data_IF_928732317750
#
_entry.id   IF_928732317750
#
_cell.length_a   1.000
_cell.length_b   1.000
_cell.length_c   1.000
_cell.angle_alpha   90.00
_cell.angle_beta   90.00
_cell.angle_gamma   90.00
#
_symmetry.space_group_name_H-M   'P 1'
#
loop_
_entity.id
_entity.type
_entity.pdbx_description
1 polymer ?
#
# COMPACT_ATOMS: atom_id res chain seq x y z
N UNK A 1 6.27 -8.43 -17.33
CA UNK A 1 6.32 -7.31 -16.52
C UNK A 1 5.42 -6.43 -16.58
N UNK A 2 4.15 -6.04 -16.42
CA UNK A 2 3.36 -4.97 -16.95
C UNK A 2 3.75 -3.27 -16.28
N UNK A 3 4.31 -2.75 -16.98
CA UNK A 3 4.71 -1.35 -16.82
C UNK A 3 3.21 -0.53 -16.07
N UNK A 4 3.19 -0.36 -14.98
CA UNK A 4 2.40 0.86 -14.45
C UNK A 4 2.20 2.21 -15.00
N UNK A 5 1.27 2.19 -16.15
CA UNK A 5 0.58 3.41 -16.60
C UNK A 5 0.77 4.19 -15.68
N UNK A 6 1.40 5.42 -15.47
CA UNK A 6 1.64 6.64 -13.98
C UNK A 6 0.77 7.94 -15.06
N UNK A 7 -0.47 8.69 -14.78
CA UNK A 7 -0.04 9.80 -15.21
C UNK A 7 0.00 10.68 -14.41
N UNK A 8 0.37 11.79 -15.27
CA UNK A 8 1.19 13.06 -14.65
C UNK A 8 -0.33 13.80 -13.91
N UNK A 9 -0.10 13.59 -12.73
CA UNK A 9 -0.66 14.38 -11.81
C UNK A 9 -0.41 15.89 -11.17
N UNK A 10 -1.03 17.10 -11.12
CA UNK A 10 -0.85 18.09 -10.76
C UNK A 10 -1.69 18.81 -10.15
N UNK A 11 -1.46 18.43 -8.33
CA UNK A 11 -2.57 19.22 -7.75
C UNK A 11 -1.78 19.67 -6.51
N UNK A 12 -2.79 20.42 -5.49
CA UNK A 12 -1.80 20.94 -4.35
C UNK A 12 -2.32 20.68 -3.12
N UNK A 13 -1.10 20.96 -2.30
CA UNK A 13 -1.51 20.21 -0.74
C UNK A 13 -0.36 20.98 -0.05
N UNK A 14 -0.76 20.95 1.08
CA UNK A 14 0.01 21.42 2.56
C UNK A 14 1.22 21.05 2.46
N UNK A 15 1.77 22.15 2.53
CA UNK A 15 3.91 21.71 2.25
C UNK A 15 4.10 20.77 3.11
N UNK A 16 3.57 21.14 4.78
CA UNK A 16 3.77 20.01 6.12
C UNK A 16 3.61 18.56 5.47
N UNK A 17 2.61 18.10 4.90
CA UNK A 17 2.05 17.06 4.59
C UNK A 17 2.91 16.43 3.50
N UNK A 18 3.56 17.56 2.53
CA UNK A 18 4.83 17.10 1.62
C UNK A 18 5.74 16.79 2.30
N UNK A 19 6.08 17.37 3.32
CA UNK A 19 7.74 16.99 3.99
C UNK A 19 7.55 16.00 4.74
N UNK A 20 6.93 15.54 5.21
CA UNK A 20 6.59 14.46 5.85
C UNK A 20 6.29 12.91 5.41
N UNK A 21 5.33 12.69 4.55
CA UNK A 21 5.85 11.99 3.07
C UNK A 21 7.09 11.94 2.45
N UNK A 22 7.81 12.46 2.26
CA UNK A 22 8.77 12.54 1.52
C UNK A 22 9.68 11.83 2.56
N UNK A 23 9.64 12.65 3.87
CA UNK A 23 10.55 11.66 5.24
C UNK A 23 9.96 10.40 5.35
N UNK A 24 9.01 9.74 5.46
CA UNK A 24 8.24 8.55 5.02
C UNK A 24 9.13 7.83 3.82
N UNK A 25 8.90 7.99 2.88
CA UNK A 25 9.49 7.73 1.94
C UNK A 25 11.04 7.41 1.79
N UNK A 26 11.81 8.29 2.48
CA UNK A 26 13.35 7.93 2.42
C UNK A 26 13.77 6.97 3.98
N UNK A 27 12.59 6.75 4.79
CA UNK A 27 13.35 6.03 5.67
C UNK A 27 12.78 4.55 5.24
N UNK A 28 11.40 4.16 4.52
CA UNK A 28 11.06 2.66 3.79
C UNK A 28 12.05 2.66 2.63
N UNK A 29 13.36 3.41 1.53
CA UNK A 29 13.60 3.50 0.86
C UNK A 29 13.07 3.33 -0.50
N UNK A 30 11.34 3.79 -0.11
CA UNK A 30 10.41 3.86 -1.07
C UNK A 30 10.79 5.17 -2.14
N UNK A 31 10.50 4.95 -3.47
CA UNK A 31 10.41 5.83 -4.18
C UNK A 31 8.61 6.65 -3.65
N UNK A 32 8.94 8.84 -3.41
CA UNK A 32 7.90 9.36 -3.20
C UNK A 32 6.75 9.20 -3.70
N UNK A 33 6.86 8.86 -4.86
CA UNK A 33 4.96 8.39 -6.16
C UNK A 33 4.55 6.92 -5.54
N UNK A 34 4.63 5.72 -5.30
CA UNK A 34 4.64 4.79 -4.34
C UNK A 34 4.46 5.06 -3.27
N UNK A 35 4.69 5.71 -2.72
CA UNK A 35 4.14 6.51 -0.98
C UNK A 35 2.77 6.72 -1.44
N UNK A 36 2.87 8.13 -2.20
CA UNK A 36 1.66 8.64 -2.85
C UNK A 36 0.78 7.72 -3.15
N UNK A 37 0.62 6.72 -4.08
CA UNK A 37 -0.15 5.57 -4.61
C UNK A 37 -0.15 5.08 -3.53
N UNK A 38 0.17 4.57 -2.98
CA UNK A 38 -0.06 4.04 -1.24
C UNK A 38 -1.07 4.54 -0.46
N UNK A 39 -1.20 5.94 -0.29
CA UNK A 39 -1.73 6.33 0.64
C UNK A 39 -3.08 6.67 -0.30
N UNK A 40 -3.62 7.26 -1.62
CA UNK A 40 -4.58 7.19 -2.34
C UNK A 40 -5.53 6.31 -2.83
N UNK A 41 -4.74 4.66 -2.69
CA UNK A 41 -5.23 3.42 -2.55
C UNK A 41 -5.86 3.37 -1.08
N UNK A 42 -5.10 3.60 0.14
CA UNK A 42 -6.01 3.25 1.40
C UNK A 42 -6.97 4.49 1.68
N UNK A 43 -6.60 6.03 0.85
CA UNK A 43 -7.66 6.51 1.31
C UNK A 43 -9.40 6.28 0.60
N UNK A 44 -9.01 4.97 -1.02
CA UNK A 44 -9.88 5.48 -1.87
C UNK A 44 -11.18 4.09 -0.98
N UNK A 45 -10.06 3.04 -0.29
CA UNK A 45 -10.54 1.99 0.17
C UNK A 45 -11.25 2.16 1.26
N UNK A 46 -10.57 3.42 2.41
CA UNK A 46 -11.67 3.56 3.44
C UNK A 46 -12.82 4.12 2.83
N UNK A 47 -13.06 4.95 1.37
CA UNK A 47 -14.06 5.26 1.00
C UNK A 47 -14.74 4.32 0.12
N UNK A 48 -14.42 2.99 0.48
CA UNK A 48 -15.31 1.69 -0.27
C UNK A 48 -15.12 2.09 -1.72
N UNK A 49 -14.52 2.84 -2.30
CA UNK A 49 -14.30 3.32 -3.77
C UNK A 49 -13.49 2.24 -4.11
N UNK A 50 -12.55 1.61 -3.80
CA UNK A 50 -12.00 0.94 -3.98
C UNK A 50 -12.47 -0.86 -3.50
N UNK A 51 -13.10 -1.49 -3.97
CA UNK A 51 -13.69 -3.12 -3.81
C UNK A 51 -12.16 -3.42 -3.51
N UNK A 52 -11.96 -4.07 -2.76
CA UNK A 52 -10.28 -4.80 -2.60
C UNK A 52 -10.02 -5.86 -4.12
N UNK A 53 -9.36 -5.77 -4.84
CA UNK A 53 -9.00 -7.06 -5.57
C UNK A 53 -9.37 -8.03 -4.81
N UNK A 54 -10.19 -8.71 -5.61
CA UNK A 54 -10.46 -10.06 -4.90
C UNK A 54 -8.65 -11.27 -5.14
N UNK A 55 -7.72 -11.14 -5.91
CA UNK A 55 -6.57 -11.48 -6.22
C UNK A 55 -5.79 -10.94 -4.91
N UNK A 56 -5.81 -9.60 -4.24
CA UNK A 56 -4.58 -9.48 -2.84
C UNK A 56 -5.40 -10.32 -1.93
N UNK A 57 -6.84 -10.21 -1.50
CA UNK A 57 -7.87 -10.97 -0.81
C UNK A 57 -6.85 -12.79 -1.03
N UNK A 58 -6.83 -13.62 -2.13
CA UNK A 58 -6.48 -14.20 -2.23
C UNK A 58 -4.98 -14.86 -1.94
N UNK A 59 -4.14 -13.42 -2.50
CA UNK A 59 -2.55 -13.93 -2.24
C UNK A 59 -2.43 -13.86 -0.46
N UNK A 60 -2.95 -13.29 0.02
CA UNK A 60 -2.72 -12.97 1.35
C UNK A 60 -3.34 -14.40 2.68
N UNK A 61 -4.52 -14.82 2.13
CA UNK A 61 -4.92 -15.88 2.50
C UNK A 61 -4.45 -17.27 2.18
N UNK A 62 -3.73 -17.44 1.26
CA UNK A 62 -2.60 -18.38 0.57
C UNK A 62 -1.40 -18.05 1.52
N UNK A 63 -1.01 -16.77 1.78
CA UNK A 63 0.37 -16.75 3.14
C UNK A 63 -0.25 -16.93 4.32
N UNK A 64 -1.27 -16.73 4.55
CA UNK A 64 -2.31 -16.78 5.75
C UNK A 64 -2.17 -18.47 6.21
N UNK A 65 -2.18 -19.62 4.81
CA UNK A 65 -2.14 -21.36 5.05
C UNK A 65 -0.89 -21.88 5.29
N UNK A 66 0.05 -21.12 4.34
CA UNK A 66 1.77 -21.58 4.33
C UNK A 66 2.43 -21.02 5.54
N UNK A 67 1.72 -20.28 6.52
CA UNK A 67 2.08 -19.70 7.76
C UNK A 67 1.57 -20.49 8.54
N UNK A 68 0.51 -21.26 8.96
CA UNK A 68 -0.66 -21.78 9.52
C UNK A 68 0.21 -22.36 10.65
N UNK A 69 1.31 -23.26 10.61
CA UNK A 69 2.53 -23.83 11.57
C UNK A 69 3.17 -23.16 12.23
N UNK A 70 3.58 -22.51 11.85
CA UNK A 70 4.25 -21.26 12.69
C UNK A 70 3.65 -20.57 13.47
N UNK A 71 2.12 -19.88 13.24
CA UNK A 71 1.50 -19.19 13.98
C UNK A 71 1.23 -20.06 14.87
N UNK A 72 0.77 -21.56 14.72
CA UNK A 72 0.41 -22.38 15.92
C UNK A 72 1.53 -22.62 16.80
N UNK A 73 2.35 -22.77 16.52
CA UNK A 73 3.67 -22.37 17.55
C UNK A 73 4.44 -21.85 18.43
N UNK A 74 4.02 -20.50 17.94
CA UNK A 74 3.73 -19.02 18.36
C UNK A 74 2.56 -18.79 18.95
N UNK A 75 2.07 -19.16 19.01
CA UNK A 75 0.41 -19.43 20.06
C UNK A 75 0.60 -20.37 21.19
N UNK A 76 1.36 -20.85 21.34
CA UNK A 76 1.82 -22.02 22.85
C UNK A 76 3.01 -21.40 23.40
#
# INVERSE_FOLDING_TARGET
MGSILLSKFSSQANPEILNTLRQIAEVEGKKFHAVLDEAFRDFLNKKGALTPERQVIASFAQSLHEFEDLYKELAK
#
